data_IF_638576249777
#
_entry.id   IF_638576249777
#
_cell.length_a   1.000
_cell.length_b   1.000
_cell.length_c   1.000
_cell.angle_alpha   90.00
_cell.angle_beta   90.00
_cell.angle_gamma   90.00
#
_symmetry.space_group_name_H-M   'P 1'
#
loop_
_entity.id
_entity.type
_entity.pdbx_description
1 polymer ?
#
# COMPACT_ATOMS: atom_id res chain seq x y z
N UNK A 1 -6.19 -5.42 11.64
CA UNK A 1 -7.35 -5.83 11.79
C UNK A 1 -7.85 -6.58 13.16
N UNK A 2 -8.59 -5.93 14.28
CA UNK A 2 -8.33 -6.36 15.60
C UNK A 2 -9.20 -7.21 15.78
N UNK A 3 -10.28 -7.19 15.13
CA UNK A 3 -11.55 -7.86 15.47
C UNK A 3 -11.27 -9.77 14.63
N UNK A 4 -10.56 -9.60 13.23
CA UNK A 4 -9.91 -10.42 12.50
C UNK A 4 -8.84 -11.18 13.44
N UNK A 5 -8.09 -11.02 14.00
CA UNK A 5 -6.87 -11.38 14.78
C UNK A 5 -5.74 -11.43 13.73
N UNK A 6 -5.92 -10.29 12.55
CA UNK A 6 -4.82 -10.17 11.46
C UNK A 6 -3.99 -8.99 11.67
N UNK A 7 -2.57 -9.20 11.68
CA UNK A 7 -1.47 -8.23 11.91
C UNK A 7 -0.86 -7.92 11.00
N UNK A 8 0.04 -6.95 11.09
CA UNK A 8 1.02 -6.85 9.79
C UNK A 8 1.79 -5.42 9.67
N UNK A 9 2.46 -5.61 8.72
CA UNK A 9 3.16 -3.75 7.97
C UNK A 9 3.00 -3.73 7.11
N UNK A 10 3.58 -2.88 6.21
CA UNK A 10 4.17 -2.19 5.27
C UNK A 10 5.33 -1.56 5.31
N UNK A 11 6.32 -2.34 5.03
CA UNK A 11 8.17 -2.36 4.89
C UNK A 11 8.07 -1.11 3.31
N UNK A 12 9.15 0.04 3.98
CA UNK A 12 9.70 0.43 2.90
C UNK A 12 11.35 0.34 2.73
N UNK A 13 11.59 0.15 1.65
CA UNK A 13 13.00 -0.73 1.47
C UNK A 13 13.73 0.09 -0.02
N UNK A 14 14.85 0.85 0.47
CA UNK A 14 15.48 1.62 -0.63
C UNK A 14 15.51 0.93 -2.30
N UNK A 15 15.82 -0.72 -1.80
CA UNK A 15 16.07 -1.35 -2.96
C UNK A 15 16.10 -3.18 -2.23
N UNK A 16 16.17 -4.47 -3.10
CA UNK A 16 15.48 -5.12 -3.00
C UNK A 16 16.66 -6.13 -2.45
N UNK A 17 18.15 -5.54 -2.84
CA UNK A 17 19.23 -6.00 -1.56
C UNK A 17 18.94 -5.56 0.05
N UNK A 18 18.25 -4.53 -0.20
CA UNK A 18 17.88 -4.14 1.35
C UNK A 18 16.86 -4.86 2.19
N UNK A 19 15.78 -5.35 1.37
CA UNK A 19 15.19 -6.44 1.72
C UNK A 19 15.45 -7.48 1.85
N UNK A 20 16.49 -8.52 1.13
CA UNK A 20 17.12 -9.33 1.32
C UNK A 20 17.58 -9.61 2.83
N UNK A 21 18.74 -8.65 2.77
CA UNK A 21 19.26 -8.37 4.10
C UNK A 21 18.78 -8.24 5.64
N UNK A 22 17.07 -7.62 5.47
CA UNK A 22 16.19 -7.52 6.47
C UNK A 22 15.89 -8.78 6.63
N UNK A 23 15.50 -9.47 6.05
CA UNK A 23 15.05 -10.99 5.84
C UNK A 23 15.88 -11.89 6.19
N UNK A 24 16.94 -11.88 6.23
CA UNK A 24 17.88 -12.66 6.60
C UNK A 24 18.72 -12.14 8.11
N UNK A 25 17.91 -11.00 8.50
CA UNK A 25 18.93 -10.76 9.88
C UNK A 25 18.02 -11.72 10.65
N UNK A 26 19.11 -11.53 12.29
CA UNK A 26 18.33 -12.15 13.39
C UNK A 26 17.38 -11.60 13.95
N UNK A 27 17.11 -10.21 13.60
CA UNK A 27 15.80 -9.55 13.96
C UNK A 27 14.41 -9.69 13.69
N UNK A 28 14.95 -10.19 11.98
CA UNK A 28 13.69 -10.79 11.44
C UNK A 28 13.13 -12.14 11.81
N UNK A 29 14.27 -12.87 11.75
CA UNK A 29 14.32 -15.05 12.49
C UNK A 29 13.85 -14.56 13.73
N UNK A 30 14.06 -13.66 14.55
CA UNK A 30 13.29 -13.86 15.96
C UNK A 30 11.88 -13.59 16.02
N UNK A 31 11.67 -12.33 15.20
CA UNK A 31 10.33 -12.01 15.01
C UNK A 31 9.60 -13.45 14.12
N UNK A 32 9.78 -13.94 13.60
CA UNK A 32 9.00 -15.26 12.52
C UNK A 32 9.28 -16.24 13.54
N UNK A 33 9.72 -16.31 14.23
CA UNK A 33 9.85 -18.17 15.11
C UNK A 33 8.92 -17.13 16.59
N UNK A 34 8.55 -16.33 16.93
CA UNK A 34 7.71 -15.90 17.95
C UNK A 34 6.65 -16.83 18.26
N UNK A 35 6.18 -17.63 19.31
CA UNK A 35 5.49 -19.09 18.75
C UNK A 35 3.82 -18.24 19.06
N UNK A 36 3.36 -16.78 18.73
CA UNK A 36 2.03 -16.48 18.85
C UNK A 36 1.83 -15.66 17.72
N UNK A 37 2.76 -15.54 16.89
CA UNK A 37 2.82 -15.68 15.04
C UNK A 37 2.81 -16.91 14.11
N UNK A 38 1.24 -16.59 14.20
CA UNK A 38 1.11 -17.94 13.47
C UNK A 38 0.45 -17.24 12.06
N UNK A 39 0.47 -18.25 10.92
CA UNK A 39 -0.27 -17.92 9.76
C UNK A 39 0.73 -16.63 8.97
N UNK A 40 2.15 -16.38 9.24
CA UNK A 40 2.66 -15.46 8.79
C UNK A 40 3.15 -15.61 7.24
N UNK A 41 2.77 -15.11 6.45
CA UNK A 41 2.99 -14.16 5.04
C UNK A 41 3.92 -13.05 5.20
N UNK A 42 5.06 -13.09 3.79
CA UNK A 42 5.26 -11.57 3.57
C UNK A 42 5.51 -11.90 2.09
N UNK A 43 5.06 -10.75 1.28
CA UNK A 43 4.96 -10.85 0.19
C UNK A 43 6.01 -9.29 -0.38
N UNK A 44 7.00 -9.26 -1.14
CA UNK A 44 7.65 -8.03 -1.68
C UNK A 44 7.30 -7.72 -3.36
N UNK A 45 6.85 -6.59 -3.17
CA UNK A 45 6.77 -5.31 -4.87
C UNK A 45 7.77 -4.66 -4.60
N UNK A 46 8.06 -4.51 -6.06
CA UNK A 46 9.02 -3.51 -6.85
C UNK A 46 7.59 -2.69 -7.05
N UNK A 47 8.26 -0.82 -6.61
CA UNK A 47 7.37 0.05 -7.03
C UNK A 47 7.68 0.82 -8.44
N UNK A 48 6.83 1.22 -9.01
CA UNK A 48 6.63 1.99 -10.37
C UNK A 48 7.51 3.39 -10.27
N UNK A 49 7.93 4.03 -11.19
CA UNK A 49 7.75 5.47 -11.37
C UNK A 49 6.90 6.12 -11.75
N UNK A 50 6.97 7.13 -11.44
CA UNK A 50 5.72 8.22 -11.22
C UNK A 50 5.36 8.07 -9.54
N UNK A 51 5.01 7.32 -8.90
CA UNK A 51 4.30 6.93 -7.65
C UNK A 51 4.13 7.97 -6.75
N UNK A 52 5.49 8.39 -7.05
CA UNK A 52 5.90 10.08 -6.08
C UNK A 52 4.96 11.17 -6.88
N UNK A 53 4.06 10.87 -7.72
CA UNK A 53 3.04 12.16 -8.72
C UNK A 53 1.90 11.17 -7.41
N UNK A 54 1.70 10.48 -6.94
CA UNK A 54 0.52 10.19 -6.10
C UNK A 54 0.54 10.51 -4.38
N UNK A 55 2.01 11.16 -4.64
CA UNK A 55 2.19 10.96 -3.11
C UNK A 55 2.93 9.50 -2.51
N UNK A 56 3.33 8.74 -2.94
CA UNK A 56 3.15 7.21 -3.42
C UNK A 56 4.86 7.00 -2.61
N UNK A 57 5.76 7.90 -2.74
CA UNK A 57 7.39 7.37 -2.32
C UNK A 57 6.96 7.86 -0.35
N UNK A 58 7.02 6.84 0.27
CA UNK A 58 7.28 7.10 1.88
C UNK A 58 8.10 7.86 2.06
N UNK A 59 9.37 8.10 1.60
CA UNK A 59 10.70 8.88 2.19
C UNK A 59 10.43 10.43 2.07
N UNK A 60 9.54 10.76 1.13
CA UNK A 60 9.29 12.40 0.69
C UNK A 60 7.79 12.82 1.65
N UNK A 61 7.15 11.66 1.64
CA UNK A 61 5.72 11.77 2.67
C UNK A 61 5.71 12.79 4.22
N UNK A 62 5.00 13.39 4.53
CA UNK A 62 4.74 14.64 5.54
C UNK A 62 4.40 13.30 6.67
N UNK A 63 4.72 13.28 8.12
CA UNK A 63 4.74 12.53 9.00
C UNK A 63 4.87 13.07 10.10
N UNK A 64 4.04 12.40 11.35
CA UNK A 64 3.62 12.76 12.83
C UNK A 64 4.23 11.52 13.52
N UNK A 65 4.99 12.38 14.94
CA UNK A 65 4.95 11.20 16.06
C UNK A 65 4.07 11.91 16.68
N UNK A 66 2.95 12.22 16.46
CA UNK A 66 1.79 12.21 17.31
C UNK A 66 1.05 10.77 17.19
N UNK A 67 0.86 9.95 18.45
CA UNK A 67 0.50 8.72 18.36
C UNK A 67 -1.02 8.88 18.31
N UNK A 68 -1.60 10.15 18.56
CA UNK A 68 -3.24 10.50 18.13
C UNK A 68 -3.72 10.57 16.82
N UNK A 69 -2.57 10.86 15.53
CA UNK A 69 -2.92 11.06 14.46
C UNK A 69 -2.90 9.23 13.85
N UNK A 70 -2.60 8.15 14.21
CA UNK A 70 -2.94 7.00 14.07
C UNK A 70 -4.63 6.59 14.32
N UNK A 71 -5.64 7.18 15.01
CA UNK A 71 -6.70 6.94 15.73
C UNK A 71 -7.48 6.29 14.39
N UNK A 72 -7.37 6.82 13.28
CA UNK A 72 -8.18 7.03 11.87
C UNK A 72 -7.45 6.78 10.95
N UNK A 73 -6.53 7.05 10.94
CA UNK A 73 -5.73 6.64 9.97
C UNK A 73 -5.72 4.72 9.36
N UNK A 74 -6.15 4.91 7.79
CA UNK A 74 -6.45 3.67 7.48
C UNK A 74 -5.48 3.35 6.13
N UNK A 75 -5.17 2.21 6.19
CA UNK A 75 -3.98 1.39 4.98
C UNK A 75 -5.31 0.53 4.02
N UNK A 76 -5.75 1.02 3.31
CA UNK A 76 -5.79 0.12 1.78
C UNK A 76 -4.60 -0.61 1.14
N UNK A 77 -4.91 -2.15 1.02
CA UNK A 77 -4.12 -2.89 0.03
C UNK A 77 -5.03 -3.50 -0.79
N UNK A 78 -4.63 -3.38 -2.36
CA UNK A 78 -5.32 -3.54 -3.11
C UNK A 78 -4.34 -4.08 -3.78
N UNK A 79 -4.38 -5.68 -4.80
CA UNK A 79 -4.33 -5.94 -5.53
C UNK A 79 -5.12 -7.08 -6.79
N UNK A 80 -4.68 -7.22 -7.75
CA UNK A 80 -4.97 -7.44 -8.96
C UNK A 80 -3.96 -8.17 -10.06
N UNK A 81 -4.56 -9.29 -10.40
CA UNK A 81 -4.10 -8.74 -11.96
C UNK A 81 -4.66 -8.82 -13.35
N UNK A 82 -3.76 -8.81 -14.34
CA UNK A 82 -4.58 -8.55 -15.88
C UNK A 82 -4.58 -9.81 -16.46
N UNK A 83 -6.20 -9.81 -17.60
CA UNK A 83 -6.39 -10.68 -18.12
C UNK A 83 -4.61 -10.61 -19.47
N UNK A 84 -4.72 -9.44 -19.65
CA UNK A 84 -4.09 -9.97 -20.42
C UNK A 84 -2.70 -8.31 -19.77
N UNK A 85 -1.38 -8.75 -19.44
CA UNK A 85 -0.46 -8.12 -18.65
C UNK A 85 -0.15 -6.98 -19.88
N UNK A 86 0.07 -5.58 -19.21
CA UNK A 86 0.83 -4.91 -20.25
C UNK A 86 2.20 -4.98 -20.11
N UNK A 87 3.14 -4.09 -21.04
CA UNK A 87 4.42 -4.36 -20.93
C UNK A 87 5.10 -3.49 -20.10
N UNK A 88 6.16 -3.43 -18.94
CA UNK A 88 6.72 -2.24 -18.20
C UNK A 88 6.75 -0.85 -19.08
N UNK A 89 7.22 -0.92 -20.11
CA UNK A 89 7.10 0.54 -20.18
C UNK A 89 5.71 1.23 -20.45
N UNK A 90 4.38 0.30 -21.18
CA UNK A 90 3.25 0.87 -21.18
C UNK A 90 3.01 1.01 -19.25
N UNK A 91 3.36 0.15 -18.50
CA UNK A 91 2.94 0.39 -17.31
C UNK A 91 3.10 1.53 -16.78
N UNK A 92 4.55 1.68 -16.95
CA UNK A 92 5.36 3.07 -16.36
C UNK A 92 4.39 4.20 -17.12
N UNK A 93 4.20 3.99 -18.59
CA UNK A 93 3.32 5.51 -19.13
C UNK A 93 2.07 5.75 -18.16
N UNK A 94 1.51 4.70 -18.12
CA UNK A 94 0.36 4.65 -17.57
C UNK A 94 0.26 4.95 -15.97
N UNK A 95 1.27 4.57 -15.30
CA UNK A 95 1.54 5.14 -13.85
C UNK A 95 1.68 6.75 -14.09
N UNK A 96 2.84 7.19 -14.75
CA UNK A 96 3.14 8.10 -14.42
C UNK A 96 1.65 9.47 -15.32
N UNK A 97 1.14 9.14 -15.84
CA UNK A 97 -0.34 10.02 -16.25
C UNK A 97 -1.34 9.90 -15.34
N UNK A 98 -1.64 8.63 -14.82
CA UNK A 98 -2.86 8.53 -13.92
C UNK A 98 -2.60 8.95 -12.41
N UNK A 99 -1.22 8.51 -12.01
CA UNK A 99 -0.60 8.80 -10.67
C UNK A 99 -1.62 10.19 -10.03
N UNK A 100 -0.91 11.20 -10.84
CA UNK A 100 -1.55 12.34 -9.95
C UNK A 100 -3.04 12.83 -9.81
N UNK A 101 -3.94 11.65 -10.19
CA UNK A 101 -5.60 11.49 -10.05
C UNK A 101 -5.66 11.41 -8.75
N UNK A 102 -4.70 10.47 -8.05
CA UNK A 102 -4.52 9.71 -6.53
C UNK A 102 -4.29 11.14 -5.55
N UNK A 103 -5.26 11.88 -5.48
CA UNK A 103 -5.00 12.84 -4.76
C UNK A 103 -5.89 13.64 -3.86
N UNK A 104 -5.92 14.22 -2.51
CA UNK A 104 -6.41 14.99 -1.33
C UNK A 104 -7.42 15.21 -2.04
N UNK A 105 -7.52 15.88 -3.35
CA UNK A 105 -8.08 17.07 -4.29
C UNK A 105 -9.39 16.36 -4.76
N UNK A 106 -9.00 15.30 -5.42
CA UNK A 106 -9.58 14.57 -6.05
C UNK A 106 -10.42 13.20 -5.49
N UNK A 107 -9.84 12.92 -4.34
CA UNK A 107 -10.09 12.34 -3.20
C UNK A 107 -10.18 12.33 -1.57
N UNK A 108 -11.18 13.40 -1.20
CA UNK A 108 -10.96 13.62 -0.02
C UNK A 108 -10.80 12.65 0.85
N UNK A 109 -9.36 13.38 1.87
CA UNK A 109 -8.98 12.13 2.70
C UNK A 109 -7.96 11.28 2.27
N UNK A 110 -7.58 11.28 0.97
CA UNK A 110 -6.78 10.47 0.26
C UNK A 110 -5.19 11.01 0.58
N UNK A 111 -4.43 10.99 1.64
CA UNK A 111 -3.02 10.85 1.76
C UNK A 111 -1.97 10.45 0.84
N UNK A 112 -1.88 9.37 0.29
CA UNK A 112 -1.07 8.85 -1.01
C UNK A 112 -1.85 7.32 -1.42
N UNK A 113 -0.61 7.00 -2.56
CA UNK A 113 -0.70 5.47 -3.31
C UNK A 113 0.89 5.41 -3.88
N UNK A 114 1.38 4.20 -3.38
CA UNK A 114 2.21 3.43 -3.69
C UNK A 114 1.74 2.57 -5.23
N UNK A 115 2.07 2.21 -5.94
CA UNK A 115 1.73 1.87 -6.69
C UNK A 115 2.76 0.32 -6.86
N UNK A 116 2.14 -0.79 -6.80
CA UNK A 116 3.14 -1.83 -6.71
C UNK A 116 2.90 -2.86 -7.88
N UNK A 117 4.11 -3.64 -7.65
CA UNK A 117 4.01 -5.08 -9.07
C UNK A 117 4.76 -6.27 -8.34
N UNK A 118 4.53 -7.61 -8.40
CA UNK A 118 4.94 -8.60 -8.14
C UNK A 118 6.51 -8.74 -8.65
N UNK A 119 7.54 -9.28 -8.24
CA UNK A 119 8.45 -9.62 -8.60
C UNK A 119 8.97 -10.22 -9.84
N UNK A 120 7.62 -11.19 -9.91
CA UNK A 120 7.78 -11.87 -11.39
C UNK A 120 6.49 -11.25 -12.66
N UNK A 121 5.87 -10.19 -11.89
CA UNK A 121 5.23 -9.42 -12.91
C UNK A 121 3.91 -9.34 -12.98
N UNK A 122 3.48 -10.54 -12.48
CA UNK A 122 2.30 -10.99 -12.78
C UNK A 122 1.09 -10.43 -11.56
N UNK A 123 1.62 -9.78 -10.24
CA UNK A 123 0.57 -9.21 -9.45
C UNK A 123 0.59 -7.89 -9.72
N UNK A 124 -0.47 -7.22 -9.82
CA UNK A 124 -0.01 -5.41 -9.77
C UNK A 124 -0.98 -5.25 -8.72
N UNK A 125 -0.49 -3.82 -8.04
CA UNK A 125 -1.68 -3.24 -7.01
C UNK A 125 -1.62 -2.03 -6.80
N UNK A 126 -2.12 -1.67 -5.34
CA UNK A 126 -1.71 -0.47 -4.79
C UNK A 126 -1.79 -0.30 -3.08
N UNK A 127 -0.65 0.50 -2.35
CA UNK A 127 -0.88 0.44 -1.07
C UNK A 127 -1.05 1.97 -0.96
N UNK A 128 -2.67 2.41 -0.30
CA UNK A 128 -3.01 3.62 -0.19
C UNK A 128 -3.38 4.18 1.06
N UNK A 129 -3.04 4.87 1.52
CA UNK A 129 -3.21 5.58 3.03
C UNK A 129 -4.24 6.63 2.49
N UNK A 130 -5.35 6.16 3.34
CA UNK A 130 -6.26 7.59 4.05
C UNK A 130 -6.61 7.61 5.59
N UNK A 131 -6.89 9.28 5.35
CA UNK A 131 -6.97 9.84 6.88
C UNK A 131 -8.00 8.91 7.70
N UNK A 132 -9.61 7.98 7.09
CA UNK A 132 -10.00 7.57 7.71
C UNK A 132 -10.90 6.79 6.82
N UNK A 133 -11.74 6.21 7.84
CA UNK A 133 -12.80 4.49 6.39
C UNK A 133 -13.84 5.15 5.97
N UNK A 134 -14.07 6.19 6.45
CA UNK A 134 -15.20 7.02 5.22
C UNK A 134 -14.94 7.13 3.94
N UNK A 135 -13.30 7.87 3.93
CA UNK A 135 -12.83 8.19 2.62
C UNK A 135 -12.39 6.62 1.84
N UNK A 136 -12.16 5.93 2.41
CA UNK A 136 -12.15 4.86 1.79
C UNK A 136 -13.56 4.05 1.31
N UNK A 137 -14.24 4.37 1.59
CA UNK A 137 -16.30 3.74 1.12
C UNK A 137 -16.22 5.22 0.51
N UNK A 138 -15.70 6.37 0.34
CA UNK A 138 -16.30 7.24 -0.82
C UNK A 138 -15.06 7.21 -1.77
N UNK A 139 -14.48 6.78 -2.14
CA UNK A 139 -12.91 6.53 -3.01
C UNK A 139 -13.64 4.94 -3.56
N UNK A 140 -14.13 3.89 -3.01
CA UNK A 140 -15.15 2.76 -3.54
C UNK A 140 -16.12 3.28 -4.26
N UNK A 141 -16.94 4.42 -3.76
CA UNK A 141 -18.14 4.66 -4.56
C UNK A 141 -18.11 5.89 -5.72
N UNK A 142 -16.57 5.83 -5.92
CA UNK A 142 -16.43 6.76 -7.38
C UNK A 142 -16.40 6.39 -8.66
N UNK A 143 -16.48 6.77 -9.52
CA UNK A 143 -16.77 6.19 -10.91
C UNK A 143 -15.40 5.84 -11.46
N UNK A 144 -13.93 6.34 -10.68
CA UNK A 144 -13.18 5.57 -10.87
C UNK A 144 -12.40 4.19 -10.64
N UNK A 145 -13.31 4.06 -9.27
CA UNK A 145 -13.14 2.55 -8.97
C UNK A 145 -13.71 1.85 -9.28
N UNK A 146 -15.30 2.22 -9.45
CA UNK A 146 -16.66 1.55 -10.15
C UNK A 146 -15.85 0.96 -11.98
N UNK A 147 -15.53 1.86 -12.33
CA UNK A 147 -14.41 1.97 -13.66
C UNK A 147 -13.38 0.46 -13.68
N UNK A 148 -12.45 0.29 -12.83
CA UNK A 148 -11.77 -0.11 -12.64
C UNK A 148 -11.81 -1.24 -11.64
N UNK A 149 -12.31 -1.73 -10.79
CA UNK A 149 -13.07 -2.78 -10.62
C UNK A 149 -14.21 -3.81 -11.13
N UNK A 150 -14.60 -2.98 -12.43
CA UNK A 150 -15.64 -3.24 -13.20
C UNK A 150 -14.86 -3.61 -14.23
N UNK A 151 -14.19 -3.38 -14.76
CA UNK A 151 -13.32 -3.66 -16.18
C UNK A 151 -12.70 -5.11 -16.10
N UNK A 152 -12.97 -5.37 -17.37
CA UNK A 152 -12.81 -6.87 -18.08
C UNK A 152 -11.41 -7.66 -17.76
N UNK A 153 -10.70 -7.01 -18.27
CA UNK A 153 -9.26 -7.09 -17.94
C UNK A 153 -8.62 -7.28 -16.52
N UNK A 154 -9.08 -6.24 -15.97
CA UNK A 154 -8.91 -6.41 -14.32
C UNK A 154 -9.32 -7.50 -13.47
N UNK A 155 -8.85 -8.09 -12.58
CA UNK A 155 -9.11 -9.24 -11.62
C UNK A 155 -9.05 -8.67 -10.56
N UNK A 156 -9.46 -8.19 -9.50
CA UNK A 156 -9.42 -7.67 -8.18
C UNK A 156 -9.66 -8.76 -7.42
N UNK A 157 -8.67 -9.28 -6.70
CA UNK A 157 -9.04 -10.54 -5.59
C UNK A 157 -8.17 -10.18 -4.15
N UNK A 158 -8.05 -8.93 -4.28
CA UNK A 158 -7.81 -8.52 -2.77
C UNK A 158 -7.94 -7.25 -2.46
N UNK A 159 -8.64 -6.46 -1.37
CA UNK A 159 -9.29 -5.44 -0.87
C UNK A 159 -9.42 -5.37 0.50
N UNK A 160 -7.55 -5.55 1.21
CA UNK A 160 -7.70 -5.63 2.34
C UNK A 160 -7.29 -3.97 3.05
N UNK A 161 -8.14 -3.59 3.97
CA UNK A 161 -8.05 -2.52 4.78
C UNK A 161 -7.71 -2.54 6.55
N UNK A 162 -6.39 -2.02 6.88
CA UNK A 162 -6.29 -2.03 8.32
C UNK A 162 -6.02 -0.81 8.92
N UNK A 163 -6.38 -0.17 10.23
CA UNK A 163 -5.95 0.41 11.16
C UNK A 163 -4.40 0.50 11.38
N UNK A 164 -4.03 1.80 11.20
CA UNK A 164 -2.59 2.17 11.62
C UNK A 164 -2.60 1.82 13.39
N UNK A 165 -1.50 1.13 13.64
CA UNK A 165 -0.97 1.31 15.22
C UNK A 165 -0.40 2.38 15.82
N UNK A 166 -0.86 2.92 17.14
CA UNK A 166 -0.35 4.25 17.24
C UNK A 166 1.42 4.16 17.78
N UNK A 167 1.89 2.61 17.74
CA UNK A 167 3.19 2.71 17.95
C UNK A 167 4.25 2.78 16.53
N UNK A 168 3.21 2.65 15.48
CA UNK A 168 3.74 3.92 14.11
C UNK A 168 4.34 5.20 14.20
N UNK A 169 4.32 5.72 15.64
CA UNK A 169 4.24 7.01 15.28
C UNK A 169 6.28 7.19 15.83
N UNK A 170 6.50 6.15 16.44
CA UNK A 170 7.95 5.83 16.76
C UNK A 170 9.16 5.25 15.31
N UNK A 171 8.57 4.65 14.34
CA UNK A 171 8.96 4.29 13.48
C UNK A 171 8.45 4.85 12.17
N UNK A 172 8.38 6.24 11.97
CA UNK A 172 8.11 7.26 10.91
C UNK A 172 6.79 6.90 10.01
N UNK A 173 5.88 5.56 10.61
CA UNK A 173 5.22 5.15 10.02
C UNK A 173 3.70 5.78 10.02
N UNK A 174 3.49 6.77 10.08
CA UNK A 174 2.39 7.87 10.43
C UNK A 174 1.92 8.56 9.21
N UNK A 175 1.67 8.16 8.19
CA UNK A 175 1.71 9.43 7.30
C UNK A 175 0.73 10.04 7.16
N UNK A 176 1.00 11.92 7.18
CA UNK A 176 -0.42 12.53 7.09
C UNK A 176 -0.20 13.63 6.10
N UNK A 177 -1.74 14.29 5.64
CA UNK A 177 -1.98 14.94 4.49
C UNK A 177 -0.47 16.19 4.65
#
# INVERSE_FOLDING_TARGET
DVERGVFGGVYYFSSLESVNTYLESELWKGVVAHPNLVNFKTDIFRTFKGTELANGSHSMRKKSSESSDAENLQILVVNYTNEVNPSDEEMSKQVMEYAPVFSNENFPGMIGKTMINSLDGDIYGGVYYFTNRSAIDDYFSSDLWVGFDGDKNTNVYKKDIYGVAPISSISNGLPIL
#
